data_IF_260353077914
#
_entry.id   IF_260353077914
#
_cell.length_a   1.000
_cell.length_b   1.000
_cell.length_c   1.000
_cell.angle_alpha   90.00
_cell.angle_beta   90.00
_cell.angle_gamma   90.00
#
_symmetry.space_group_name_H-M   'P 1'
#
loop_
_entity.id
_entity.type
_entity.pdbx_description
1 polymer ?
#
# COMPACT_ATOMS: atom_id res chain seq x y z
N UNK A 1 -30.59 44.60 -5.21
CA UNK A 1 -29.39 44.83 -5.16
C UNK A 1 -29.08 44.41 -3.53
N UNK A 2 -28.61 42.94 -3.78
CA UNK A 2 -28.10 42.22 -2.67
C UNK A 2 -26.85 41.39 -2.58
N UNK A 3 -25.91 42.07 -2.49
CA UNK A 3 -24.69 41.47 -2.60
C UNK A 3 -24.59 39.91 -1.94
N UNK A 4 -23.96 39.23 -2.08
CA UNK A 4 -24.23 37.95 -1.85
C UNK A 4 -22.33 37.67 -1.63
N UNK A 5 -22.11 37.48 0.06
CA UNK A 5 -20.65 37.51 0.15
C UNK A 5 -19.87 36.29 -0.37
N UNK A 6 -18.87 36.63 -1.57
CA UNK A 6 -17.89 35.27 -2.03
C UNK A 6 -17.02 35.40 -0.85
N UNK A 7 -17.26 33.53 -0.62
CA UNK A 7 -16.35 32.92 0.07
C UNK A 7 -15.27 32.80 -0.30
N UNK A 8 -13.96 32.79 0.35
CA UNK A 8 -12.68 33.22 -0.22
C UNK A 8 -12.29 31.83 -0.83
N UNK A 9 -11.97 31.74 -2.17
CA UNK A 9 -11.51 30.51 -2.73
C UNK A 9 -10.64 29.78 -2.09
N UNK A 10 -11.35 28.51 -2.49
CA UNK A 10 -10.29 27.26 -1.70
C UNK A 10 -9.03 27.26 -2.51
N UNK A 11 -7.86 26.67 -2.07
CA UNK A 11 -6.64 26.66 -2.96
C UNK A 11 -6.75 26.25 -4.24
N UNK A 12 -6.52 26.37 -5.10
CA UNK A 12 -6.16 25.36 -6.42
C UNK A 12 -6.02 24.37 -6.62
N UNK A 13 -6.69 22.97 -7.36
CA UNK A 13 -5.87 21.82 -6.86
C UNK A 13 -4.71 21.55 -7.50
N UNK A 14 -3.91 21.32 -7.27
CA UNK A 14 -2.23 21.14 -7.79
C UNK A 14 -2.53 20.07 -8.72
N UNK A 15 -2.15 19.81 -9.93
CA UNK A 15 -2.19 18.63 -10.34
C UNK A 15 -0.79 17.75 -10.03
N UNK A 16 -1.84 16.64 -9.98
CA UNK A 16 -0.88 15.34 -9.23
C UNK A 16 -0.01 14.57 -9.86
N UNK A 17 0.89 14.18 -9.40
CA UNK A 17 1.82 13.10 -10.69
C UNK A 17 2.78 12.59 -9.39
N UNK A 18 2.62 11.52 -9.97
CA UNK A 18 3.26 10.50 -9.12
C UNK A 18 4.42 9.58 -10.09
N UNK A 19 5.78 10.06 -9.90
CA UNK A 19 6.64 8.69 -10.64
C UNK A 19 7.28 8.09 -9.99
N UNK A 20 6.79 6.43 -10.30
CA UNK A 20 7.15 5.49 -9.90
C UNK A 20 8.49 4.99 -10.52
N UNK A 21 9.75 4.53 -9.72
CA UNK A 21 11.20 3.89 -10.27
C UNK A 21 11.30 2.71 -9.02
N UNK A 22 12.55 2.04 -9.31
CA UNK A 22 12.78 1.29 -8.36
C UNK A 22 13.62 0.13 -9.13
N UNK A 23 13.82 -1.01 -8.33
CA UNK A 23 14.76 -2.40 -8.27
C UNK A 23 13.85 -3.10 -9.78
N UNK A 24 14.73 -3.37 -10.48
CA UNK A 24 13.91 -4.51 -11.44
C UNK A 24 13.34 -5.67 -11.01
N UNK A 25 12.09 -5.55 -11.06
CA UNK A 25 11.03 -7.09 -10.39
C UNK A 25 10.67 -6.53 -8.71
N UNK A 26 10.96 -5.43 -8.42
CA UNK A 26 10.08 -4.82 -7.05
C UNK A 26 9.00 -4.54 -7.21
N UNK A 27 8.21 -4.49 -8.04
CA UNK A 27 6.61 -4.88 -8.39
C UNK A 27 6.10 -3.15 -8.67
N UNK A 28 6.94 -2.56 -9.61
CA UNK A 28 6.49 -1.42 -10.46
C UNK A 28 5.32 -1.08 -11.03
N UNK A 29 4.88 -2.45 -12.19
CA UNK A 29 4.11 -3.19 -12.92
C UNK A 29 2.67 -3.05 -12.05
N UNK A 30 3.09 -3.66 -10.71
CA UNK A 30 1.85 -3.86 -9.85
C UNK A 30 1.25 -2.74 -9.22
N UNK A 31 2.45 -1.52 -8.84
CA UNK A 31 2.23 -0.23 -8.29
C UNK A 31 1.57 0.78 -9.32
N UNK A 32 2.04 0.46 -10.49
CA UNK A 32 1.11 1.10 -11.78
C UNK A 32 -0.36 0.98 -11.75
N UNK A 33 -0.53 -0.34 -12.32
CA UNK A 33 -1.86 -0.99 -12.21
C UNK A 33 -2.71 -0.19 -10.84
N UNK A 34 -2.01 -0.30 -9.40
CA UNK A 34 -2.90 0.28 -8.15
C UNK A 34 -2.79 1.67 -8.39
N UNK A 35 -2.03 2.17 -9.43
CA UNK A 35 -2.77 3.88 -9.00
C UNK A 35 -3.69 4.19 -10.09
N UNK A 36 -3.40 2.83 -11.37
CA UNK A 36 -4.72 3.24 -12.21
C UNK A 36 -6.17 2.69 -11.70
N UNK A 37 -6.13 2.05 -10.69
CA UNK A 37 -7.09 1.63 -10.37
C UNK A 37 -7.42 2.58 -9.13
N UNK A 38 -7.00 3.43 -8.53
CA UNK A 38 -7.18 4.87 -7.95
C UNK A 38 -7.41 6.21 -8.57
N UNK A 39 -7.53 5.78 -10.24
CA UNK A 39 -8.24 7.18 -11.37
C UNK A 39 -6.92 8.06 -11.87
N UNK A 40 -5.64 7.51 -11.43
CA UNK A 40 -4.59 7.66 -12.21
C UNK A 40 -4.54 7.37 -13.98
N UNK A 41 -4.05 8.23 -14.31
CA UNK A 41 -3.58 7.93 -16.02
C UNK A 41 -1.89 7.52 -15.65
N UNK A 42 -1.87 6.31 -16.20
CA UNK A 42 -0.92 5.06 -15.72
C UNK A 42 -0.03 4.88 -17.37
N UNK A 43 0.99 5.63 -17.19
CA UNK A 43 2.30 5.56 -18.36
C UNK A 43 3.43 4.67 -17.89
N UNK A 44 3.44 3.45 -19.05
CA UNK A 44 4.89 2.65 -18.76
C UNK A 44 5.70 2.76 -19.37
N UNK A 45 7.24 2.86 -18.99
CA UNK A 45 8.25 2.85 -19.94
C UNK A 45 8.40 4.04 -20.47
N UNK A 46 8.11 5.27 -19.97
CA UNK A 46 8.14 6.85 -20.68
C UNK A 46 9.43 7.08 -20.41
N UNK A 47 10.35 7.96 -21.90
CA UNK A 47 11.25 7.99 -21.52
C UNK A 47 11.15 9.50 -21.23
N UNK A 48 12.17 9.80 -20.09
CA UNK A 48 12.42 11.15 -19.28
C UNK A 48 12.35 12.11 -20.16
N UNK A 49 12.63 12.52 -21.10
CA UNK A 49 12.60 13.58 -22.00
C UNK A 49 11.06 13.84 -22.44
N UNK A 50 10.64 13.39 -22.29
CA UNK A 50 9.09 13.30 -22.81
C UNK A 50 7.78 13.51 -21.79
N UNK A 51 8.52 13.40 -20.51
CA UNK A 51 7.29 13.57 -19.64
C UNK A 51 7.06 14.79 -19.34
N UNK A 52 7.58 16.23 -19.86
CA UNK A 52 7.60 17.27 -19.89
C UNK A 52 6.30 17.62 -21.08
N UNK A 53 6.29 17.02 -22.05
CA UNK A 53 5.29 17.13 -22.70
C UNK A 53 4.02 16.43 -22.68
N UNK A 54 4.17 15.10 -22.29
CA UNK A 54 2.58 14.73 -21.72
C UNK A 54 2.32 15.27 -20.60
N UNK A 55 3.05 16.05 -19.58
CA UNK A 55 2.39 16.46 -18.37
C UNK A 55 1.80 17.80 -19.17
N UNK A 56 2.04 18.78 -20.09
CA UNK A 56 1.29 19.50 -21.02
C UNK A 56 0.02 19.35 -21.60
N UNK A 57 -0.29 17.76 -21.92
CA UNK A 57 -0.90 17.43 -22.80
C UNK A 57 -1.98 17.08 -21.98
N UNK A 58 -1.98 16.08 -20.85
CA UNK A 58 -2.68 15.67 -19.88
C UNK A 58 -3.39 15.83 -19.28
N UNK A 59 -3.32 17.21 -19.29
CA UNK A 59 -3.92 18.33 -17.87
C UNK A 59 -3.98 17.95 -16.14
N UNK A 60 -2.53 17.23 -15.47
CA UNK A 60 -2.95 16.94 -13.93
C UNK A 60 -3.63 17.38 -12.88
N UNK A 61 -4.16 18.14 -13.17
CA UNK A 61 -5.19 19.18 -12.43
C UNK A 61 -6.54 18.27 -12.92
N UNK A 62 -6.91 18.03 -13.93
CA UNK A 62 -8.23 17.14 -14.12
C UNK A 62 -8.03 15.77 -13.67
N UNK A 63 -6.93 15.26 -14.48
CA UNK A 63 -6.45 13.54 -14.05
C UNK A 63 -4.92 13.25 -13.56
N UNK A 64 -4.92 12.72 -12.52
CA UNK A 64 -3.82 12.53 -11.84
C UNK A 64 -2.70 11.73 -12.76
N UNK A 65 -1.42 12.02 -12.87
CA UNK A 65 -0.67 11.08 -13.77
C UNK A 65 0.10 9.98 -12.86
N UNK A 66 0.64 8.75 -13.48
CA UNK A 66 1.45 7.78 -12.52
C UNK A 66 2.27 7.77 -13.76
N UNK A 67 3.58 7.87 -13.47
CA UNK A 67 4.57 7.52 -14.86
C UNK A 67 5.41 6.65 -14.25
N UNK A 68 5.67 5.42 -14.63
CA UNK A 68 6.92 4.71 -14.20
C UNK A 68 8.16 4.78 -15.18
N UNK A 69 9.03 5.18 -14.75
CA UNK A 69 10.64 5.07 -15.41
C UNK A 69 11.48 4.31 -14.46
N UNK A 70 12.31 3.76 -15.50
CA UNK A 70 13.06 2.94 -15.04
C UNK A 70 14.48 2.59 -15.59
N UNK A 71 15.42 1.84 -15.35
CA UNK A 71 16.85 1.67 -15.70
C UNK A 71 16.64 0.98 -17.06
N UNK A 72 15.72 0.53 -17.43
CA UNK A 72 15.66 -0.02 -19.49
C UNK A 72 15.10 1.07 -19.86
N UNK A 73 14.40 2.28 -19.43
CA UNK A 73 14.75 3.86 -20.43
C UNK A 73 15.61 3.81 -21.36
N UNK A 74 15.84 3.94 -22.74
CA UNK A 74 16.91 4.41 -23.52
C UNK A 74 17.24 5.70 -22.64
N UNK A 75 18.80 6.53 -22.81
CA UNK A 75 19.26 7.01 -21.61
C UNK A 75 18.90 7.26 -20.51
N UNK A 76 18.74 6.62 -19.42
CA UNK A 76 18.30 6.68 -18.25
C UNK A 76 19.55 7.40 -16.99
N UNK A 77 20.00 8.44 -16.78
CA UNK A 77 20.66 8.61 -15.89
C UNK A 77 19.99 9.07 -14.76
N UNK A 78 19.85 8.56 -13.72
CA UNK A 78 19.69 9.22 -12.04
C UNK A 78 20.12 10.97 -12.22
N UNK A 79 21.07 11.28 -12.30
CA UNK A 79 21.61 12.54 -12.37
C UNK A 79 20.22 13.23 -12.92
N UNK A 80 20.14 12.91 -14.77
CA UNK A 80 18.71 13.32 -15.13
C UNK A 80 17.50 13.57 -14.83
N UNK A 81 17.14 12.34 -13.70
CA UNK A 81 15.94 11.70 -13.44
C UNK A 81 15.79 12.96 -12.03
N UNK A 82 16.71 13.40 -11.40
CA UNK A 82 16.97 14.41 -10.05
C UNK A 82 16.50 15.55 -10.48
N UNK A 83 17.29 16.03 -11.33
CA UNK A 83 17.44 17.27 -12.35
C UNK A 83 15.61 17.57 -13.01
N UNK A 84 15.28 16.95 -13.36
CA UNK A 84 13.70 16.53 -14.12
C UNK A 84 13.01 16.60 -12.90
N UNK A 85 13.28 16.12 -11.59
CA UNK A 85 12.07 15.83 -10.85
C UNK A 85 12.30 16.92 -10.16
N UNK A 86 13.31 17.68 -10.15
CA UNK A 86 13.19 18.93 -9.39
C UNK A 86 12.88 20.22 -9.55
N UNK A 87 12.94 20.52 -11.05
CA UNK A 87 12.11 21.46 -12.36
C UNK A 87 10.63 21.18 -12.02
N UNK A 88 10.06 19.71 -12.12
CA UNK A 88 9.01 19.29 -11.72
C UNK A 88 8.31 19.69 -10.79
N UNK A 89 9.07 19.75 -9.40
CA UNK A 89 8.84 19.97 -8.17
C UNK A 89 8.90 21.30 -8.04
N UNK A 90 9.73 22.49 -9.03
CA UNK A 90 9.64 23.84 -8.96
C UNK A 90 7.96 24.50 -9.70
N UNK A 91 7.68 23.43 -10.17
CA UNK A 91 6.30 24.39 -10.51
C UNK A 91 5.52 24.33 -9.36
N UNK A 92 5.03 25.15 -9.57
CA UNK A 92 3.76 25.44 -8.24
C UNK A 92 2.28 24.96 -8.71
N UNK A 93 2.18 24.45 -9.43
CA UNK A 93 0.88 24.45 -10.15
C UNK A 93 0.79 22.53 -10.29
N UNK A 94 2.10 22.11 -9.23
CA UNK A 94 1.88 20.40 -9.31
C UNK A 94 2.53 19.94 -8.32
N UNK A 95 2.42 19.01 -7.85
CA UNK A 95 2.14 18.14 -6.65
C UNK A 95 2.81 16.66 -7.30
N UNK A 96 4.22 16.52 -7.27
CA UNK A 96 5.18 16.01 -7.60
C UNK A 96 5.48 14.45 -6.32
N UNK A 97 4.99 13.51 -6.64
CA UNK A 97 5.67 12.62 -5.87
C UNK A 97 6.29 11.15 -6.45
N UNK A 98 7.83 10.78 -5.90
CA UNK A 98 8.65 10.45 -6.39
C UNK A 98 8.63 9.00 -5.03
N UNK A 99 8.36 7.88 -5.86
CA UNK A 99 7.94 6.22 -5.26
C UNK A 99 9.19 5.75 -5.85
N UNK A 100 9.52 5.34 -4.54
CA UNK A 100 11.01 4.18 -4.90
C UNK A 100 10.80 2.39 -4.23
N UNK A 101 10.31 1.88 -5.40
CA UNK A 101 10.82 0.38 -4.96
C UNK A 101 11.33 -0.52 -4.67
N UNK A 102 12.05 -0.58 -3.61
CA UNK A 102 13.03 -1.82 -3.57
C UNK A 102 12.47 -3.05 -2.80
N UNK A 103 13.46 -3.99 -2.65
CA UNK A 103 13.41 -5.73 -2.88
C UNK A 103 14.87 -5.86 -2.46
N UNK A 104 14.95 -7.23 -1.62
CA UNK A 104 15.94 -7.79 -1.14
C UNK A 104 16.49 -8.74 -2.67
N UNK A 105 17.95 -8.79 -2.53
CA UNK A 105 18.56 -9.10 -3.81
C UNK A 105 17.86 -11.09 -3.51
N UNK A 106 18.21 -11.40 -2.84
CA UNK A 106 17.55 -12.95 -2.83
C UNK A 106 16.47 -13.29 -3.19
N UNK A 107 15.46 -12.21 -2.73
CA UNK A 107 14.06 -12.12 -3.50
C UNK A 107 13.91 -11.59 -4.56
N UNK A 108 14.98 -10.59 -5.00
CA UNK A 108 15.05 -10.38 -6.72
C UNK A 108 15.30 -11.61 -7.57
N UNK A 109 16.20 -11.74 -7.04
CA UNK A 109 17.05 -13.06 -7.98
C UNK A 109 15.54 -14.34 -8.19
N UNK A 110 15.35 -14.46 -6.84
CA UNK A 110 14.44 -15.77 -6.88
C UNK A 110 13.01 -15.47 -7.96
N UNK A 111 12.33 -13.84 -8.12
CA UNK A 111 11.57 -13.44 -8.48
C UNK A 111 11.52 -13.59 -10.23
N UNK A 112 13.29 -13.17 -10.59
CA UNK A 112 13.84 -13.29 -12.33
C UNK A 112 14.03 -14.75 -12.54
N UNK A 113 14.07 -15.71 -11.72
CA UNK A 113 14.21 -16.85 -11.85
C UNK A 113 13.08 -17.48 -11.99
N UNK A 114 11.79 -17.65 -11.28
CA UNK A 114 10.42 -18.08 -11.61
C UNK A 114 9.89 -16.74 -12.86
N UNK A 115 10.02 -15.86 -13.23
CA UNK A 115 9.53 -15.47 -14.48
C UNK A 115 9.84 -15.57 -15.66
N UNK A 116 10.98 -16.03 -15.41
CA UNK A 116 12.81 -16.16 -16.70
C UNK A 116 12.82 -15.41 -17.53
N UNK A 117 12.67 -13.89 -16.91
CA UNK A 117 12.84 -12.45 -17.27
C UNK A 117 14.43 -12.47 -17.60
N UNK A 118 14.99 -11.91 -18.66
CA UNK A 118 16.21 -11.45 -17.88
C UNK A 118 16.14 -9.88 -17.54
N UNK A 119 17.25 -9.71 -16.71
CA UNK A 119 17.53 -8.62 -15.98
C UNK A 119 18.15 -7.68 -17.10
N UNK A 120 17.81 -6.43 -16.95
CA UNK A 120 18.24 -5.07 -17.65
C UNK A 120 19.35 -5.05 -17.58
N UNK A 121 19.96 -5.30 -17.08
CA UNK A 121 21.48 -4.88 -16.96
C UNK A 121 22.59 -5.79 -16.69
N UNK A 122 21.85 -7.01 -16.78
CA UNK A 122 22.91 -8.27 -16.78
C UNK A 122 22.51 -9.41 -18.34
N UNK A 123 22.88 -7.96 -19.30
CA UNK A 123 22.64 -9.07 -20.82
C UNK A 123 24.12 -9.99 -20.65
N UNK A 124 25.52 -9.40 -20.40
CA UNK A 124 26.78 -9.57 -20.59
C UNK A 124 27.37 -10.59 -19.13
N UNK A 125 26.24 -10.58 -18.36
CA UNK A 125 26.64 -10.87 -16.66
C UNK A 125 25.33 -11.82 -15.84
N UNK A 126 25.50 -12.20 -15.02
CA UNK A 126 24.99 -12.60 -13.60
C UNK A 126 23.88 -11.67 -13.44
N UNK A 127 22.99 -12.28 -12.96
CA UNK A 127 21.42 -12.03 -12.18
C UNK A 127 21.93 -10.69 -10.94
N UNK A 128 22.72 -11.48 -9.95
CA UNK A 128 22.97 -10.94 -8.88
C UNK A 128 23.86 -9.58 -9.00
N UNK A 129 24.94 -9.84 -10.67
CA UNK A 129 25.64 -8.80 -10.61
C UNK A 129 24.96 -7.60 -11.46
N UNK A 130 24.12 -8.09 -12.14
CA UNK A 130 22.88 -6.73 -12.34
C UNK A 130 22.45 -6.19 -11.37
N UNK A 131 21.82 -7.07 -10.88
CA UNK A 131 21.24 -6.45 -9.24
C UNK A 131 21.89 -5.34 -8.26
N UNK A 132 23.02 -5.49 -8.66
CA UNK A 132 23.92 -5.00 -7.74
C UNK A 132 24.14 -3.53 -8.39
N UNK A 133 24.44 -3.56 -10.00
CA UNK A 133 24.85 -2.40 -10.73
C UNK A 133 23.38 -1.98 -10.64
N UNK A 134 22.04 -2.10 -10.75
CA UNK A 134 21.07 -1.18 -11.05
C UNK A 134 21.08 -0.36 -9.41
N UNK A 135 21.33 -1.75 -8.50
CA UNK A 135 20.97 -0.77 -6.88
C UNK A 135 22.16 0.17 -6.86
N UNK A 136 23.42 0.35 -7.58
CA UNK A 136 23.99 1.31 -7.27
C UNK A 136 23.65 2.54 -7.88
N UNK A 137 23.14 1.91 -9.41
CA UNK A 137 22.80 3.42 -10.30
C UNK A 137 21.57 3.98 -9.53
N UNK A 138 20.48 2.89 -9.12
CA UNK A 138 19.37 3.75 -8.79
C UNK A 138 19.19 4.28 -7.05
N UNK A 139 20.41 4.32 -6.13
CA UNK A 139 20.84 4.77 -5.33
C UNK A 139 20.24 5.96 -4.94
N UNK A 140 20.75 6.97 -5.85
CA UNK A 140 20.56 8.85 -5.84
C UNK A 140 19.47 8.81 -5.84
N UNK A 141 18.40 8.54 -6.17
CA UNK A 141 16.94 8.07 -6.46
C UNK A 141 16.38 7.73 -5.40
N UNK A 142 17.00 6.78 -4.60
CA UNK A 142 16.68 6.41 -3.53
C UNK A 142 16.18 6.93 -2.49
N UNK A 143 17.45 8.31 -2.42
CA UNK A 143 17.36 8.94 -1.30
C UNK A 143 16.54 10.42 -1.58
N UNK A 144 16.35 10.86 -2.45
CA UNK A 144 15.50 12.15 -2.83
C UNK A 144 13.88 11.10 -2.91
N UNK A 145 13.54 9.91 -2.71
CA UNK A 145 12.13 9.73 -3.07
C UNK A 145 11.47 9.63 -1.85
N UNK A 146 10.57 10.31 -1.82
CA UNK A 146 9.39 10.71 -0.92
C UNK A 146 8.66 9.03 -0.02
N UNK A 147 8.79 8.47 -0.82
CA UNK A 147 8.21 6.91 -0.57
C UNK A 147 8.89 5.81 -1.08
N UNK A 148 9.59 5.44 -0.19
CA UNK A 148 10.09 4.03 -0.51
C UNK A 148 9.77 2.73 -0.10
N UNK A 149 9.03 2.04 -0.51
CA UNK A 149 8.49 0.98 -0.13
C UNK A 149 9.28 -0.59 -0.13
N UNK A 150 10.10 -1.01 0.43
CA UNK A 150 10.17 -2.39 0.84
C UNK A 150 8.93 -3.19 0.50
N UNK A 151 9.34 -3.77 -0.65
CA UNK A 151 8.80 -5.30 -1.39
C UNK A 151 9.00 -6.61 -1.00
N UNK A 152 10.54 -6.51 -0.31
CA UNK A 152 10.77 -8.08 -0.02
C UNK A 152 9.77 -9.48 0.56
N UNK A 153 9.06 -8.63 1.81
CA UNK A 153 8.43 -9.71 2.55
C UNK A 153 7.00 -9.28 1.82
N UNK A 154 6.19 -8.02 0.74
CA UNK A 154 5.02 -7.84 0.45
C UNK A 154 4.74 -8.72 -0.53
N UNK A 155 3.26 -9.33 -0.53
CA UNK A 155 2.50 -9.66 -1.54
C UNK A 155 1.95 -8.26 -2.00
N UNK A 156 1.33 -8.82 -3.38
CA UNK A 156 0.98 -7.92 -4.86
C UNK A 156 -0.25 -7.46 -3.51
N UNK A 157 -1.36 -7.82 -2.94
CA UNK A 157 -1.98 -7.04 -2.07
C UNK A 157 -1.69 -5.82 -0.94
N UNK A 158 -0.61 -6.17 -0.47
CA UNK A 158 0.01 -5.30 0.20
C UNK A 158 0.61 -3.90 -0.12
N UNK A 159 1.02 -4.51 -1.48
CA UNK A 159 1.63 -3.41 -2.30
C UNK A 159 0.47 -2.70 -2.70
N UNK A 160 -0.48 -2.84 -3.51
CA UNK A 160 -1.78 -2.57 -3.29
C UNK A 160 -2.14 -1.85 -2.68
N UNK A 161 -2.44 -1.99 -1.33
CA UNK A 161 -2.99 -1.70 -0.04
C UNK A 161 -1.95 -0.49 0.45
N UNK A 162 -0.72 -0.63 0.65
CA UNK A 162 -0.09 0.88 0.97
C UNK A 162 -0.02 1.63 -0.23
N UNK A 163 -0.23 1.42 -1.65
CA UNK A 163 -0.84 2.59 -2.97
C UNK A 163 -2.00 3.20 -2.80
N UNK A 164 -2.59 2.50 -2.02
CA UNK A 164 -4.26 2.91 -1.95
C UNK A 164 -3.95 4.05 -1.09
N UNK A 165 -3.61 3.36 0.05
CA UNK A 165 -3.50 4.23 1.18
C UNK A 165 -1.94 5.15 0.78
N UNK A 166 -1.68 5.57 0.03
CA UNK A 166 -0.73 6.81 -0.24
C UNK A 166 -0.96 7.63 -1.36
N UNK A 167 -1.48 7.60 -1.78
CA UNK A 167 -2.63 8.11 -3.42
C UNK A 167 -4.16 8.03 -3.39
N UNK A 168 -5.06 7.98 -2.51
CA UNK A 168 -6.50 8.26 -2.64
C UNK A 168 -6.47 9.45 -3.24
N UNK A 169 -7.86 9.81 -3.72
CA UNK A 169 -7.82 11.33 -4.10
C UNK A 169 -8.86 11.65 -3.11
N UNK A 170 -9.67 11.08 -2.67
CA UNK A 170 -10.57 11.63 -1.53
C UNK A 170 -10.38 12.55 -0.55
N UNK A 171 -10.62 14.42 -0.80
CA UNK A 171 -10.52 15.31 -0.13
C UNK A 171 -11.62 15.33 1.06
N UNK A 172 -10.66 15.01 2.00
CA UNK A 172 -10.76 15.07 3.27
C UNK A 172 -9.02 14.50 3.58
N UNK A 173 -8.10 14.42 4.38
CA UNK A 173 -6.94 13.84 4.32
C UNK A 173 -7.30 13.64 5.58
N UNK A 174 -8.31 12.13 6.13
CA UNK A 174 -8.15 11.76 6.95
C UNK A 174 -7.27 10.82 6.95
N UNK A 175 -6.06 10.98 8.40
CA UNK A 175 -5.01 9.57 8.75
C UNK A 175 -5.93 8.55 8.20
N UNK A 176 -5.19 7.76 7.31
CA UNK A 176 -5.45 6.69 7.49
C UNK A 176 -4.84 5.56 8.12
N UNK A 177 -5.42 4.47 8.96
CA UNK A 177 -4.67 3.96 9.87
C UNK A 177 -4.29 2.18 9.65
N UNK A 178 -3.28 2.22 9.59
CA UNK A 178 -2.88 0.43 9.25
C UNK A 178 -2.25 -0.02 10.21
N UNK A 179 -3.37 -1.63 10.96
CA UNK A 179 -3.01 -2.07 12.17
C UNK A 179 -2.44 -3.39 11.36
N UNK A 180 -1.11 -3.71 11.92
CA UNK A 180 -0.74 -5.28 11.74
C UNK A 180 -0.67 -5.79 12.48
N UNK A 181 -0.62 -7.18 12.71
CA UNK A 181 -0.19 -8.32 13.28
C UNK A 181 1.18 -8.77 12.91
N UNK A 182 2.50 -9.21 13.88
CA UNK A 182 3.38 -9.33 13.23
C UNK A 182 4.05 -10.45 14.17
N UNK A 183 5.21 -11.25 13.88
CA UNK A 183 5.80 -12.02 14.87
C UNK A 183 7.22 -11.61 15.09
N UNK A 184 7.39 -11.35 16.28
CA UNK A 184 8.88 -11.06 16.18
C UNK A 184 10.21 -11.97 16.20
N UNK A 185 10.02 -13.18 15.96
CA UNK A 185 10.65 -13.85 15.15
C UNK A 185 10.92 -13.76 13.93
N UNK A 186 10.25 -12.98 12.94
CA UNK A 186 10.29 -13.25 11.67
C UNK A 186 11.08 -11.52 11.58
N UNK A 187 11.40 -10.63 12.64
CA UNK A 187 11.35 -9.29 12.67
C UNK A 187 10.43 -8.51 12.78
N UNK A 188 10.26 -7.26 12.59
CA UNK A 188 9.70 -5.73 12.86
C UNK A 188 8.99 -5.80 11.11
N UNK A 189 8.14 -5.33 11.04
CA UNK A 189 7.38 -4.56 9.84
C UNK A 189 7.61 -3.32 9.98
N UNK A 190 8.84 -2.98 8.45
CA UNK A 190 10.05 -1.95 8.18
C UNK A 190 8.91 -0.83 8.22
N UNK A 191 7.36 -0.71 7.60
CA UNK A 191 7.02 -0.07 7.64
C UNK A 191 6.22 0.35 8.68
N UNK A 192 6.55 -0.07 9.97
CA UNK A 192 5.59 0.62 11.13
C UNK A 192 6.31 1.95 11.55
N UNK A 193 5.45 2.71 11.97
CA UNK A 193 5.37 3.37 12.42
C UNK A 193 5.47 3.57 14.24
N UNK A 194 4.51 2.36 14.50
CA UNK A 194 4.01 2.01 16.56
C UNK A 194 4.15 0.91 16.13
N UNK A 195 5.43 0.60 17.54
CA UNK A 195 5.24 -1.40 17.78
C UNK A 195 4.82 -1.43 18.90
N UNK A 196 4.14 -1.99 19.50
CA UNK A 196 3.59 -2.47 20.55
C UNK A 196 3.95 -3.79 20.87
N UNK A 197 4.74 -4.05 22.07
CA UNK A 197 4.79 -5.74 22.67
C UNK A 197 3.83 -6.28 23.33
N UNK A 198 3.19 -7.22 22.68
CA UNK A 198 2.18 -7.87 23.79
C UNK A 198 2.46 -9.42 24.11
N UNK A 199 3.83 -9.67 23.99
CA UNK A 199 4.46 -11.68 24.41
C UNK A 199 4.07 -11.66 26.13
N UNK A 200 3.79 -9.93 26.81
CA UNK A 200 3.48 -10.18 28.29
C UNK A 200 2.34 -11.21 28.85
N UNK A 201 1.43 -10.49 27.59
CA UNK A 201 -0.25 -11.43 27.92
C UNK A 201 -0.18 -13.05 27.70
N UNK A 202 -1.36 -13.48 28.51
CA UNK A 202 -1.53 -14.80 28.48
C UNK A 202 -1.10 -15.27 27.59
N UNK A 203 -0.35 -16.47 27.43
CA UNK A 203 0.02 -17.30 26.02
C UNK A 203 -1.04 -18.46 25.66
N UNK A 204 -1.72 -18.02 24.67
CA UNK A 204 -2.87 -19.23 24.26
C UNK A 204 -1.61 -20.66 23.86
N UNK A 205 -0.59 -20.62 23.27
CA UNK A 205 -0.09 -21.86 23.26
C UNK A 205 0.08 -22.70 23.70
N UNK A 206 0.45 -22.78 25.18
CA UNK A 206 0.50 -23.72 26.27
C UNK A 206 -0.82 -24.32 26.53
N UNK A 207 -2.27 -24.23 26.02
CA UNK A 207 -3.43 -24.76 25.81
C UNK A 207 -3.54 -26.00 24.79
N UNK A 208 -3.34 -26.97 24.15
CA UNK A 208 -3.68 -27.91 23.16
C UNK A 208 -4.44 -27.39 22.08
N UNK A 209 -5.54 -27.68 23.32
CA UNK A 209 -6.63 -27.15 22.03
C UNK A 209 -6.81 -25.89 21.29
N UNK A 210 -6.10 -25.16 21.53
CA UNK A 210 -5.96 -22.97 21.65
C UNK A 210 -4.66 -23.49 20.47
N UNK A 211 -3.68 -24.34 20.77
CA UNK A 211 -2.46 -24.09 19.42
C UNK A 211 -2.71 -24.22 18.48
N UNK A 212 -3.36 -24.91 17.87
CA UNK A 212 -3.87 -24.75 15.86
C UNK A 212 -4.30 -23.78 15.59
N UNK A 213 -5.46 -23.09 17.07
CA UNK A 213 -6.18 -21.95 16.46
C UNK A 213 -5.38 -20.80 16.09
N UNK A 214 -6.35 -19.62 15.72
CA UNK A 214 -5.59 -18.35 15.75
C UNK A 214 -6.46 -17.36 16.50
N UNK A 215 -5.77 -15.99 16.81
CA UNK A 215 -6.07 -14.83 17.40
C UNK A 215 -7.92 -14.63 17.00
N UNK A 216 -8.46 -14.75 15.43
CA UNK A 216 -9.66 -14.74 15.32
C UNK A 216 -10.52 -15.48 15.82
N UNK A 217 -10.23 -16.79 16.33
CA UNK A 217 -10.88 -17.60 16.63
C UNK A 217 -11.64 -17.39 18.27
N UNK A 218 -12.77 -16.77 18.53
CA UNK A 218 -13.30 -16.75 19.72
C UNK A 218 -12.44 -17.59 21.35
N UNK A 219 -12.28 -18.60 21.09
CA UNK A 219 -11.59 -19.49 22.49
C UNK A 219 -10.45 -18.95 22.39
N UNK A 220 -9.36 -18.56 21.51
CA UNK A 220 -8.24 -18.39 21.59
C UNK A 220 -8.41 -16.37 22.27
N UNK A 221 -9.12 -16.06 21.62
CA UNK A 221 -9.67 -14.52 22.25
C UNK A 221 -10.05 -14.13 23.49
N UNK A 222 -10.80 -14.87 24.26
CA UNK A 222 -11.04 -15.39 25.53
C UNK A 222 -9.90 -15.55 26.46
N UNK A 223 -8.93 -16.25 25.68
CA UNK A 223 -8.24 -16.93 26.57
C UNK A 223 -7.03 -15.55 26.55
N UNK A 224 -7.05 -14.80 25.82
CA UNK A 224 -5.89 -13.16 25.79
C UNK A 224 -6.84 -12.95 26.66
N UNK A 225 -8.04 -12.24 26.65
CA UNK A 225 -8.58 -11.63 27.44
C UNK A 225 -9.44 -11.71 28.83
N UNK A 226 -8.67 -12.95 28.84
CA UNK A 226 -9.00 -13.49 30.63
C UNK A 226 -7.84 -12.83 31.16
N UNK A 227 -6.98 -12.79 30.44
CA UNK A 227 -5.67 -11.70 31.33
C UNK A 227 -5.77 -11.06 32.38
N UNK A 228 -5.43 -11.07 33.62
CA UNK A 228 -5.72 -9.71 34.50
C UNK A 228 -5.20 -8.63 34.02
N UNK A 229 -4.34 -8.17 33.70
CA UNK A 229 -3.48 -6.90 32.94
C UNK A 229 -4.05 -6.25 31.85
N UNK A 230 -4.51 -7.51 31.00
CA UNK A 230 -5.52 -7.14 29.63
C UNK A 230 -6.26 -5.82 29.68
N UNK A 231 -7.20 -5.80 30.61
CA UNK A 231 -8.40 -4.50 30.85
C UNK A 231 -7.57 -3.11 30.80
N UNK A 232 -6.48 -3.33 32.02
CA UNK A 232 -5.70 -2.12 31.83
C UNK A 232 -4.53 -1.45 31.03
N UNK A 233 -3.96 -2.29 30.50
CA UNK A 233 -2.89 -2.28 28.98
C UNK A 233 -3.58 -1.85 28.00
N UNK A 234 -4.57 -2.42 27.30
CA UNK A 234 -5.53 -1.87 26.00
C UNK A 234 -6.46 -0.74 26.68
N UNK A 235 -6.53 -0.40 27.88
CA UNK A 235 -7.13 1.05 28.09
C UNK A 235 -6.22 2.19 27.95
N UNK A 236 -4.75 1.78 28.10
CA UNK A 236 -3.61 2.85 28.57
C UNK A 236 -3.05 3.02 26.82
N UNK A 237 -3.17 1.87 26.11
CA UNK A 237 -3.17 2.05 25.04
C UNK A 237 -4.07 2.84 24.21
N UNK A 238 -5.19 2.46 24.19
CA UNK A 238 -6.00 3.60 23.48
C UNK A 238 -6.16 4.98 24.40
N UNK A 239 -5.32 5.40 25.43
CA UNK A 239 -5.95 6.63 26.23
C UNK A 239 -4.44 7.24 25.52
N UNK A 240 -3.12 6.47 25.27
CA UNK A 240 -1.98 7.22 24.45
C UNK A 240 -2.32 7.25 23.44
N UNK A 241 -2.75 6.86 22.23
CA UNK A 241 -3.13 6.70 20.63
C UNK A 241 -4.36 8.15 20.80
N UNK A 242 -5.25 8.32 21.24
CA UNK A 242 -6.27 9.00 21.32
C UNK A 242 -6.36 10.35 20.91
N UNK A 243 -4.65 10.81 21.71
CA UNK A 243 -4.31 12.57 21.48
C UNK A 243 -3.39 12.13 20.78
N UNK A 244 -2.69 11.12 19.85
CA UNK A 244 -1.97 11.01 18.94
C UNK A 244 -2.71 11.16 17.70
N UNK A 245 -3.63 10.31 17.55
CA UNK A 245 -4.51 10.14 16.08
C UNK A 245 -4.60 11.78 15.27
N UNK A 246 -4.90 12.91 16.26
CA UNK A 246 -5.36 14.00 15.54
C UNK A 246 -4.06 14.79 15.33
N UNK A 247 -3.07 14.53 16.03
CA UNK A 247 -1.66 15.44 16.21
C UNK A 247 -1.37 15.00 14.63
N UNK A 248 -1.38 13.25 14.56
CA UNK A 248 -0.44 12.85 13.13
C UNK A 248 -1.27 13.58 11.91
N UNK A 249 -2.54 13.61 12.00
CA UNK A 249 -3.56 14.33 11.16
C UNK A 249 -3.34 15.72 10.60
N UNK A 250 -3.20 16.35 11.85
CA UNK A 250 -2.58 18.25 11.83
C UNK A 250 -1.08 18.17 11.07
N UNK A 251 -0.30 17.35 11.67
CA UNK A 251 1.18 17.30 10.90
C UNK A 251 1.27 16.52 9.33
N UNK A 252 -0.05 16.97 8.92
CA UNK A 252 0.04 16.47 7.55
C UNK A 252 0.08 14.56 7.09
N UNK A 253 0.39 14.55 8.39
CA UNK A 253 0.87 12.56 8.12
C UNK A 253 -0.42 11.68 7.75
N UNK A 254 0.00 11.62 6.63
CA UNK A 254 -1.84 10.85 5.49
C UNK A 254 -1.84 9.24 5.68
N UNK A 255 -0.63 8.57 6.94
CA UNK A 255 -0.46 7.30 7.21
C UNK A 255 -0.21 7.09 8.22
N UNK A 256 -0.60 6.27 9.18
CA UNK A 256 0.17 5.67 10.63
C UNK A 256 -0.08 4.22 10.29
N UNK A 257 0.89 3.37 10.70
CA UNK A 257 0.92 2.30 10.93
C UNK A 257 1.09 1.98 12.14
N UNK A 258 0.46 0.72 12.85
CA UNK A 258 0.44 0.35 14.19
C UNK A 258 0.59 -0.94 13.92
N UNK A 259 1.73 -1.91 14.37
CA UNK A 259 2.19 -3.06 14.35
C UNK A 259 2.12 -3.58 15.60
N UNK A 260 1.34 -4.75 15.86
CA UNK A 260 1.11 -5.33 17.07
C UNK A 260 1.90 -6.54 17.15
N UNK A 261 3.14 -7.13 18.02
CA UNK A 261 4.15 -7.68 18.05
C UNK A 261 3.51 -9.21 19.34
N UNK A 262 3.64 -10.05 18.36
CA UNK A 262 3.67 -11.28 19.56
C UNK A 262 4.91 -12.37 18.86
N UNK A 263 5.45 -13.62 19.88
CA UNK A 263 6.11 -14.31 19.58
C UNK A 263 6.06 -14.70 17.97
N UNK A 264 4.90 -15.25 18.24
CA UNK A 264 4.75 -16.25 16.69
C UNK A 264 3.68 -15.70 15.80
N UNK A 265 2.98 -14.06 16.08
CA UNK A 265 2.39 -13.69 15.24
C UNK A 265 0.85 -14.50 14.70
N UNK A 266 0.35 -15.51 15.66
CA UNK A 266 -0.61 -16.19 15.53
C UNK A 266 -1.75 -16.21 16.28
N UNK A 267 -1.95 -15.74 17.67
CA UNK A 267 -2.35 -15.50 18.53
C UNK A 267 -2.77 -14.05 19.58
N UNK A 268 -2.02 -13.90 20.48
CA UNK A 268 -2.24 -12.75 21.03
C UNK A 268 -2.06 -11.48 20.38
N UNK A 269 -0.93 -11.59 19.20
CA UNK A 269 -0.80 -9.87 18.29
C UNK A 269 -2.06 -10.27 17.20
N UNK A 270 -2.37 -10.97 16.92
CA UNK A 270 -3.66 -11.01 15.57
C UNK A 270 -5.04 -10.56 16.84
N UNK A 271 -5.76 -11.11 17.99
CA UNK A 271 -6.60 -10.59 18.94
C UNK A 271 -6.14 -8.92 19.22
N UNK A 272 -5.06 -9.20 19.66
CA UNK A 272 -4.89 -7.24 19.82
C UNK A 272 -5.33 -6.39 18.65
N UNK A 273 -4.77 -6.78 17.74
CA UNK A 273 -4.79 -6.49 16.50
C UNK A 273 -6.12 -6.07 15.78
N UNK A 274 -7.09 -7.09 16.07
CA UNK A 274 -8.28 -6.89 15.67
C UNK A 274 -9.07 -5.83 16.82
N UNK A 275 -8.83 -6.48 18.07
CA UNK A 275 -9.54 -5.02 19.23
C UNK A 275 -9.24 -3.54 18.70
N UNK A 276 -7.97 -3.57 18.88
CA UNK A 276 -7.45 -2.12 18.12
C UNK A 276 -7.93 -1.51 17.14
N UNK A 277 -8.05 -2.77 16.22
CA UNK A 277 -8.96 -1.99 14.34
C UNK A 277 -10.33 -1.60 14.92
N UNK A 278 -11.10 -2.42 15.81
CA UNK A 278 -11.97 -2.16 16.09
C UNK A 278 -12.66 -0.97 16.69
N UNK A 279 -11.47 -0.25 17.92
CA UNK A 279 -11.86 0.65 18.84
C UNK A 279 -11.28 1.71 17.88
N UNK A 280 -10.37 2.27 16.54
CA UNK A 280 -9.78 2.63 15.72
C UNK A 280 -11.28 3.37 14.96
N UNK A 281 -11.61 2.11 14.23
CA UNK A 281 -13.06 2.35 13.87
C UNK A 281 -14.51 2.90 14.87
N UNK A 282 -14.30 2.61 15.52
CA UNK A 282 -15.41 3.77 16.57
C UNK A 282 -15.24 5.07 16.89
N UNK A 283 -13.34 5.32 16.93
CA UNK A 283 -13.08 6.38 16.56
C UNK A 283 -13.54 7.43 15.66
N UNK A 284 -14.24 6.59 14.48
CA UNK A 284 -14.25 7.55 12.97
C UNK A 284 -13.24 7.28 12.14
N UNK A 285 -12.02 6.81 12.26
CA UNK A 285 -10.61 6.54 11.47
C UNK A 285 -11.42 5.62 10.53
N UNK A 286 -10.89 5.62 9.24
CA UNK A 286 -10.16 4.34 8.24
C UNK A 286 -9.03 3.77 8.86
N UNK A 287 -9.78 2.10 8.73
CA UNK A 287 -9.02 1.58 9.18
C UNK A 287 -8.29 0.30 8.13
N UNK A 288 -7.41 -0.03 7.83
CA UNK A 288 -6.97 -1.11 6.81
C UNK A 288 -6.33 -2.32 8.51
N UNK A 289 -6.88 -3.20 8.17
CA UNK A 289 -6.33 -4.78 9.26
C UNK A 289 -5.55 -5.74 8.08
N UNK A 290 -4.19 -5.60 8.86
CA UNK A 290 -3.92 -7.26 8.45
C UNK A 290 -3.08 -8.10 9.07
N UNK A 291 -2.66 -8.94 8.88
CA UNK A 291 -1.81 -10.25 9.89
C UNK A 291 -0.58 -11.21 8.78
N UNK A 292 0.61 -10.48 9.18
CA UNK A 292 1.60 -10.86 8.16
C UNK A 292 1.76 -12.19 8.38
N UNK A 293 1.48 -13.31 9.23
CA UNK A 293 2.13 -13.95 9.46
C UNK A 293 0.33 -15.56 8.97
N UNK A 294 -0.57 -14.78 9.02
CA UNK A 294 -1.79 -15.60 8.89
C UNK A 294 -1.83 -15.93 7.34
N UNK A 295 -1.39 -14.45 6.51
CA UNK A 295 -1.61 -14.05 4.86
C UNK A 295 -0.51 -14.73 4.79
N UNK A 296 0.80 -15.34 5.36
CA UNK A 296 1.88 -16.44 4.41
C UNK A 296 0.89 -17.05 4.76
N UNK A 297 0.24 -17.99 5.06
CA UNK A 297 -0.36 -19.29 5.57
C UNK A 297 -2.25 -19.30 5.01
N UNK A 298 -2.23 -18.64 4.02
CA UNK A 298 -3.29 -18.37 3.05
C UNK A 298 -4.67 -18.26 4.01
N UNK A 299 -4.43 -17.84 5.50
CA UNK A 299 -6.00 -17.27 6.22
C UNK A 299 -5.79 -16.54 5.91
N UNK A 300 -6.93 -15.97 4.91
CA UNK A 300 -7.48 -14.71 5.09
C UNK A 300 -8.56 -14.24 5.71
N UNK A 301 -8.36 -12.72 6.68
CA UNK A 301 -9.77 -12.37 7.10
C UNK A 301 -10.49 -11.63 6.57
N UNK A 302 -11.88 -11.79 6.61
CA UNK A 302 -13.19 -11.15 5.68
C UNK A 302 -12.76 -9.89 5.64
N UNK A 303 -12.40 -8.91 5.08
CA UNK A 303 -12.40 -7.13 5.35
C UNK A 303 -11.31 -7.18 3.77
N UNK A 304 -10.35 -7.45 3.63
CA UNK A 304 -10.28 -6.77 2.33
C UNK A 304 -10.55 -6.98 1.08
N UNK A 305 -11.82 -6.59 0.35
CA UNK A 305 -11.97 -6.76 -1.30
C UNK A 305 -13.61 -6.17 -1.41
N UNK A 306 -13.37 -5.74 -2.97
CA UNK A 306 -14.98 -4.80 -2.94
C UNK A 306 -16.42 -5.73 -3.50
N UNK A 307 -17.08 -5.86 -3.35
CA UNK A 307 -18.52 -5.93 -3.44
C UNK A 307 -18.30 -6.57 -4.68
N UNK A 308 -18.15 -7.72 -5.27
CA UNK A 308 -18.55 -8.45 -6.67
C UNK A 308 -19.52 -8.38 -7.35
N UNK A 309 -19.57 -7.09 -8.19
CA UNK A 309 -20.47 -7.39 -9.20
C UNK A 309 -21.44 -8.94 -9.61
N UNK A 310 -22.62 -8.72 -8.50
CA UNK A 310 -23.76 -9.59 -9.07
C UNK A 310 -24.71 -9.18 -10.04
N UNK A 311 -24.08 -9.11 -11.50
CA UNK A 311 -25.14 -8.55 -11.98
C UNK A 311 -24.07 -8.48 -13.51
N UNK A 312 -23.70 -9.70 -13.60
CA UNK A 312 -23.52 -10.22 -15.03
C UNK A 312 -23.78 -11.70 -15.11
N UNK A 313 -25.02 -11.84 -14.98
CA UNK A 313 -25.56 -13.52 -15.64
C UNK A 313 -26.93 -13.45 -15.86
N UNK A 314 -27.85 -12.61 -15.89
CA UNK A 314 -28.89 -12.45 -16.86
C UNK A 314 -28.95 -11.99 -18.32
N UNK A 315 -28.24 -11.57 -18.86
CA UNK A 315 -28.91 -10.60 -20.34
C UNK A 315 -28.53 -11.44 -20.76
N UNK A 316 -27.19 -12.78 -20.82
CA UNK A 316 -27.42 -13.94 -22.45
C UNK A 316 -28.28 -14.75 -22.09
N UNK A 317 -29.73 -14.90 -21.26
CA UNK A 317 -30.44 -16.12 -21.94
C UNK A 317 -31.29 -15.19 -22.45
N UNK A 318 -31.93 -13.97 -22.84
CA UNK A 318 -32.75 -13.36 -23.18
C UNK A 318 -32.73 -12.85 -24.73
N UNK A 319 -31.63 -12.80 -25.58
CA UNK A 319 -31.29 -13.22 -27.07
C UNK A 319 -31.90 -14.04 -27.64
N UNK A 320 -31.77 -14.99 -27.41
CA UNK A 320 -32.09 -16.23 -28.15
C UNK A 320 -33.47 -17.16 -27.83
N UNK A 321 -34.49 -16.45 -27.01
CA UNK A 321 -35.76 -16.76 -26.82
C UNK A 321 -36.32 -15.60 -28.36
N UNK A 322 -35.93 -14.06 -28.42
CA UNK A 322 -36.41 -13.50 -29.54
C UNK A 322 -36.17 -13.67 -30.62
N UNK A 323 -35.15 -14.70 -31.39
CA UNK A 323 -35.39 -14.95 -32.27
C UNK A 323 -36.31 -16.28 -33.03
N UNK A 324 -37.18 -16.91 -32.37
CA UNK A 324 -37.83 -17.81 -32.63
C UNK A 324 -38.94 -17.72 -32.53
N UNK A 325 -39.78 -16.52 -32.10
CA UNK A 325 -40.75 -16.28 -32.61
C UNK A 325 -41.15 -15.09 -33.78
N UNK A 326 -40.71 -15.04 -34.72
CA UNK A 326 -40.76 -14.48 -35.72
C UNK A 326 -40.81 -15.64 -36.96
N UNK A 327 -41.21 -16.52 -37.17
CA UNK A 327 -40.68 -17.76 -38.33
C UNK A 327 -42.14 -18.13 -38.40
N UNK A 328 -42.79 -18.46 -37.88
CA UNK A 328 -44.79 -18.97 -37.88
C UNK A 328 -45.65 -17.80 -37.56
N UNK A 329 -45.73 -16.94 -38.25
CA UNK A 329 -46.87 -15.52 -38.52
C UNK A 329 -47.02 -15.38 -39.85
#
# INVERSE_FOLDING_TARGET
MSDVPTDPAAPAARGRIVLVTGMSGAGMSVALKALEDLGYEAVDNLRLSLVPALIRQADPKRRPLALVIDSRTRDFSAQNFLDELEELRRDGDLDVRLVFLECGDEVLQRRFTETRRRHPLAEDRTVPDGIQRERALLFPLKEEADVTIDTTQLSIHDLRRILSGHFRRDAQAALQVFVTSFSFRQGLPREADLVFDVRFLTNPHYDPELRPLTGLNPAVAARVESDPDFPAFFGNLTELLRPLLPRYNQEGKSYLTIAIGCTGGKHRSVFIAERLAAWLKDQGLRVNLSHRELERLGLRTAGAGPASNQQAGSQQANHQANHQANHQG
#
